data_IF_555174610118
#
_entry.id   IF_555174610118
#
_cell.length_a   1.000
_cell.length_b   1.000
_cell.length_c   1.000
_cell.angle_alpha   90.00
_cell.angle_beta   90.00
_cell.angle_gamma   90.00
#
_symmetry.space_group_name_H-M   'P 1'
#
loop_
_entity.id
_entity.type
_entity.pdbx_description
1 polymer ?
#
# COMPACT_ATOMS: atom_id res chain seq x y z
N UNK A 1 3.54 -4.12 -3.57
CA UNK A 1 3.75 -2.84 -3.54
C UNK A 1 4.30 -2.38 -2.38
N UNK A 2 4.11 -2.84 -1.26
CA UNK A 2 5.16 -1.94 -0.18
C UNK A 2 6.30 -2.31 0.09
N UNK A 3 7.16 -3.43 -0.64
CA UNK A 3 8.19 -3.53 -1.12
C UNK A 3 8.70 -2.24 -1.76
N UNK A 4 8.33 -2.00 -2.67
CA UNK A 4 8.47 -0.98 -3.85
C UNK A 4 8.26 0.43 -2.89
N UNK A 5 7.40 1.07 -2.40
CA UNK A 5 7.45 2.02 -2.00
C UNK A 5 8.51 1.83 -0.92
N UNK A 6 9.10 1.18 0.01
CA UNK A 6 10.22 0.84 0.79
C UNK A 6 11.27 1.98 -0.01
N UNK A 7 11.65 0.67 -1.20
CA UNK A 7 12.97 0.67 -1.93
C UNK A 7 12.63 2.41 -3.01
N UNK A 8 11.80 2.96 -3.05
CA UNK A 8 11.47 4.60 -3.31
C UNK A 8 11.91 5.65 -2.29
N UNK A 9 11.23 5.21 -1.08
CA UNK A 9 11.70 6.21 -0.07
C UNK A 9 13.20 5.82 0.16
N UNK A 10 13.95 4.91 0.72
CA UNK A 10 15.33 4.65 0.31
C UNK A 10 16.28 5.38 -0.57
N UNK A 11 15.82 5.32 -1.55
CA UNK A 11 16.33 6.00 -2.82
C UNK A 11 16.44 7.25 -3.04
N UNK A 12 15.08 7.80 -2.40
CA UNK A 12 15.03 9.18 -2.24
C UNK A 12 16.03 9.98 -0.83
N UNK A 13 16.22 8.99 -0.11
CA UNK A 13 17.02 9.86 1.09
C UNK A 13 18.18 9.72 0.78
N UNK A 14 18.78 8.88 -0.49
CA UNK A 14 20.10 8.68 -0.79
C UNK A 14 20.27 10.28 -1.76
N UNK A 15 19.12 10.46 -2.67
CA UNK A 15 19.61 11.97 -3.23
C UNK A 15 19.48 12.46 -2.41
N UNK A 16 18.65 12.94 -1.46
CA UNK A 16 18.94 13.71 0.25
C UNK A 16 20.47 14.05 0.19
N UNK A 17 20.78 12.98 0.80
CA UNK A 17 22.26 12.68 0.92
C UNK A 17 23.57 13.14 0.26
N UNK A 18 22.83 12.89 -1.32
CA UNK A 18 24.15 13.24 -2.39
C UNK A 18 24.08 14.95 -2.37
N UNK A 19 22.80 15.14 -2.21
CA UNK A 19 22.39 16.54 -2.75
C UNK A 19 22.42 17.80 -1.56
N UNK A 20 23.15 17.44 -0.50
CA UNK A 20 22.96 17.82 0.96
C UNK A 20 23.32 19.73 0.74
N UNK A 21 24.05 20.02 0.02
CA UNK A 21 24.21 21.48 -0.43
C UNK A 21 22.94 22.09 -0.83
N UNK A 22 22.02 21.69 -1.17
CA UNK A 22 20.90 21.91 -1.87
C UNK A 22 19.31 21.96 -0.77
N UNK A 23 19.22 22.49 0.22
CA UNK A 23 18.30 22.50 1.04
C UNK A 23 16.76 22.23 0.40
N UNK A 24 16.69 23.08 -0.93
CA UNK A 24 15.35 22.88 -1.56
C UNK A 24 14.81 21.09 -1.69
N UNK A 25 15.67 20.54 -2.09
CA UNK A 25 15.74 18.85 -2.67
C UNK A 25 15.55 18.07 -1.25
N UNK A 26 16.05 18.56 -0.06
CA UNK A 26 15.29 18.08 0.89
C UNK A 26 14.24 18.23 1.46
N UNK A 27 13.80 19.69 1.39
CA UNK A 27 12.92 19.93 1.89
C UNK A 27 11.16 19.47 0.77
N UNK A 28 11.40 19.45 -0.66
CA UNK A 28 10.42 18.57 -1.70
C UNK A 28 10.50 17.44 -1.66
N UNK A 29 11.80 16.63 -1.15
CA UNK A 29 11.45 15.21 -0.92
C UNK A 29 11.06 14.40 0.49
N UNK A 30 10.98 15.35 1.29
CA UNK A 30 10.44 15.00 2.56
C UNK A 30 8.92 15.28 2.27
N UNK A 31 8.30 16.38 1.64
CA UNK A 31 7.04 16.47 1.88
C UNK A 31 6.39 15.60 0.54
N UNK A 32 7.24 15.28 -0.25
CA UNK A 32 7.00 14.06 -1.16
C UNK A 32 6.63 13.13 -0.54
N UNK A 33 7.64 12.61 0.54
CA UNK A 33 7.47 11.54 1.11
C UNK A 33 6.42 11.13 2.12
N UNK A 34 6.38 12.05 3.25
CA UNK A 34 5.07 12.89 4.36
C UNK A 34 3.55 12.73 3.59
N UNK A 35 4.21 13.64 2.56
CA UNK A 35 2.46 14.19 2.07
C UNK A 35 2.05 13.20 1.31
N UNK A 36 2.88 12.00 -0.08
CA UNK A 36 2.24 11.16 -0.46
C UNK A 36 2.88 9.64 -0.30
N UNK A 37 4.08 9.60 -0.23
CA UNK A 37 4.50 8.22 0.04
C UNK A 37 3.89 7.46 1.17
N UNK A 38 3.82 8.05 2.12
CA UNK A 38 3.62 7.22 3.88
C UNK A 38 2.24 6.73 3.43
N UNK A 39 1.28 7.90 3.18
CA UNK A 39 -0.06 7.66 2.50
C UNK A 39 0.02 6.23 1.82
N UNK A 40 0.45 5.97 0.79
CA UNK A 40 0.01 4.96 -0.32
C UNK A 40 0.80 4.19 0.60
N UNK A 41 1.81 3.99 1.65
CA UNK A 41 2.27 2.98 2.20
C UNK A 41 0.90 2.08 3.13
N UNK A 42 0.55 3.33 3.55
CA UNK A 42 -0.35 2.93 5.20
C UNK A 42 -2.07 2.41 4.09
N UNK A 43 -2.30 2.79 2.91
CA UNK A 43 -3.42 2.43 2.22
C UNK A 43 -2.92 0.81 1.34
N UNK A 44 -1.79 0.74 1.69
CA UNK A 44 -1.40 -0.79 0.43
C UNK A 44 -1.26 -1.84 1.75
N UNK A 45 -1.38 -1.36 2.79
CA UNK A 45 -1.52 -2.77 3.95
C UNK A 45 -2.90 -2.26 4.49
N UNK A 46 -3.98 -1.65 4.18
CA UNK A 46 -4.89 -1.85 4.17
C UNK A 46 -5.68 -2.21 3.37
N UNK A 47 -5.24 -2.29 1.90
CA UNK A 47 -6.10 -2.89 0.93
C UNK A 47 -5.41 -4.64 1.15
N UNK A 48 -3.72 -5.07 1.71
CA UNK A 48 -3.70 -6.27 1.68
C UNK A 48 -4.03 -6.75 2.56
N UNK A 49 -4.76 -6.28 3.97
CA UNK A 49 -6.32 -7.34 4.63
C UNK A 49 -7.50 -7.39 3.88
N UNK A 50 -7.07 -6.74 2.70
CA UNK A 50 -8.77 -7.18 2.41
C UNK A 50 -8.58 -8.63 1.29
N UNK A 51 -7.41 -8.83 1.16
CA UNK A 51 -6.96 -10.21 -0.33
C UNK A 51 -6.31 -10.96 1.10
N UNK A 52 -6.29 -11.49 2.30
CA UNK A 52 -6.37 -12.42 2.85
C UNK A 52 -6.44 -14.08 2.92
N UNK A 53 -7.61 -14.23 2.24
CA UNK A 53 -7.65 -15.80 1.90
C UNK A 53 -6.73 -16.94 0.87
N UNK A 54 -6.59 -17.75 0.85
CA UNK A 54 -5.66 -18.35 -0.10
C UNK A 54 -7.03 -18.95 -1.35
N UNK A 55 -7.80 -18.61 -1.08
CA UNK A 55 -9.42 -18.58 -2.20
C UNK A 55 -8.87 -18.11 -3.64
N UNK A 56 -9.11 -19.17 -4.73
CA UNK A 56 -9.32 -18.58 -6.00
C UNK A 56 -10.08 -18.11 -6.14
N UNK A 57 -9.34 -17.31 -7.40
CA UNK A 57 -10.11 -15.83 -7.39
C UNK A 57 -11.44 -16.10 -8.64
N UNK A 58 -13.15 -15.66 -7.86
CA UNK A 58 -14.23 -16.62 -8.24
C UNK A 58 -14.12 -17.60 -7.60
N UNK A 59 -13.77 -17.85 -6.79
CA UNK A 59 -14.23 -19.56 -5.61
C UNK A 59 -15.62 -19.11 -5.02
N UNK A 60 -16.28 -17.47 -5.18
CA UNK A 60 -17.55 -17.52 -4.56
C UNK A 60 -18.96 -18.20 -5.16
N UNK A 61 -19.10 -19.50 -4.83
CA UNK A 61 -20.03 -20.50 -5.54
C UNK A 61 -21.42 -19.60 -4.88
N UNK A 62 -22.01 -19.48 -6.16
CA UNK A 62 -23.62 -18.34 -5.79
C UNK A 62 -24.49 -19.44 -5.15
N UNK A 63 -24.14 -18.86 -3.74
CA UNK A 63 -25.07 -19.43 -2.71
C UNK A 63 -25.81 -20.87 -3.08
N UNK A 64 -24.81 -22.01 -2.52
CA UNK A 64 -25.40 -23.05 -2.16
C UNK A 64 -25.87 -23.95 -1.31
N UNK A 65 -26.15 -24.45 -0.49
CA UNK A 65 -26.58 -24.75 0.82
C UNK A 65 -26.05 -24.69 1.99
N UNK A 66 -24.61 -24.41 1.64
CA UNK A 66 -23.53 -24.17 2.50
C UNK A 66 -23.34 -22.36 2.92
N UNK A 67 -24.18 -21.45 2.60
CA UNK A 67 -24.12 -20.10 3.14
C UNK A 67 -23.07 -19.51 3.09
N UNK A 68 -22.09 -19.75 2.37
CA UNK A 68 -20.43 -18.52 2.41
C UNK A 68 -20.74 -17.75 1.43
N UNK A 69 -21.06 -16.18 2.91
CA UNK A 69 -20.74 -14.84 2.13
C UNK A 69 -19.74 -14.51 1.95
N UNK A 70 -19.40 -13.53 1.16
CA UNK A 70 -18.22 -13.24 1.13
C UNK A 70 -17.87 -12.15 2.60
N UNK A 71 -16.31 -12.25 3.20
CA UNK A 71 -16.22 -11.29 4.53
C UNK A 71 -16.45 -9.75 4.02
N UNK A 72 -17.50 -9.77 4.66
CA UNK A 72 -17.70 -7.94 4.44
C UNK A 72 -16.40 -6.78 4.89
N UNK A 73 -16.00 -7.21 6.01
CA UNK A 73 -14.57 -6.57 6.07
C UNK A 73 -13.25 -6.49 5.38
N UNK A 74 -12.98 -7.79 4.82
CA UNK A 74 -11.93 -8.28 3.72
C UNK A 74 -12.32 -7.34 2.18
N UNK A 75 -13.79 -7.11 2.07
CA UNK A 75 -14.52 -6.81 0.78
C UNK A 75 -14.04 -5.10 1.04
N UNK A 76 -14.51 -4.37 2.37
CA UNK A 76 -14.72 -3.59 2.48
C UNK A 76 -12.80 -2.27 2.68
N UNK A 77 -12.11 -3.49 3.12
CA UNK A 77 -10.62 -3.29 3.24
C UNK A 77 -10.14 -3.01 1.66
N UNK A 78 -10.90 -3.82 0.73
CA UNK A 78 -9.96 -3.97 -0.77
C UNK A 78 -10.81 -2.71 -1.39
N UNK A 79 -11.95 -1.82 -1.40
CA UNK A 79 -12.98 -0.94 -2.18
C UNK A 79 -12.85 0.07 -1.74
#
# INVERSE_FOLDING_TARGET
IETTMKTVKDKLNTVVAENSSYPKVKEVVNQFITGTLDKIAEGVKIVASGATDGSSIGEVVKSDAAGNSPNAESVKNLV
#
